data_IF_233807998988
#
_entry.id   IF_233807998988
#
_cell.length_a   1.000
_cell.length_b   1.000
_cell.length_c   1.000
_cell.angle_alpha   90.00
_cell.angle_beta   90.00
_cell.angle_gamma   90.00
#
_symmetry.space_group_name_H-M   'P 1'
#
loop_
_entity.id
_entity.type
_entity.pdbx_description
1 polymer ?
#
# COMPACT_ATOMS: atom_id res chain seq x y z
N UNK A 1 4.92 15.06 -15.35
CA UNK A 1 3.99 14.30 -15.24
C UNK A 1 3.31 16.09 -14.72
N UNK A 2 1.89 16.47 -15.20
CA UNK A 2 0.57 17.45 -15.26
C UNK A 2 0.43 17.61 -13.96
N UNK A 3 0.90 18.26 -13.11
CA UNK A 3 0.43 18.54 -11.45
C UNK A 3 -1.08 18.45 -11.47
N UNK A 4 -2.08 18.09 -12.25
CA UNK A 4 -3.80 18.23 -12.43
C UNK A 4 -3.99 16.63 -12.05
N UNK A 5 -3.38 15.70 -12.69
CA UNK A 5 -3.37 14.31 -12.42
C UNK A 5 -3.05 14.01 -10.81
N UNK A 6 -2.20 14.24 -10.41
CA UNK A 6 -1.76 14.87 -9.39
C UNK A 6 -2.72 15.40 -7.93
N UNK A 7 -3.85 16.72 -8.78
CA UNK A 7 -4.66 17.08 -7.99
C UNK A 7 -5.88 16.46 -7.95
N UNK A 8 -6.31 15.77 -9.34
CA UNK A 8 -7.58 14.96 -9.18
C UNK A 8 -7.24 13.42 -8.88
N UNK A 9 -6.11 12.87 -8.13
CA UNK A 9 -6.06 12.00 -7.49
C UNK A 9 -5.90 11.82 -6.04
N UNK A 10 -5.93 13.25 -5.49
CA UNK A 10 -5.90 13.62 -4.65
C UNK A 10 -7.17 14.05 -4.21
N UNK A 11 -7.82 14.68 -4.86
CA UNK A 11 -9.44 15.04 -5.03
C UNK A 11 -10.47 13.12 -4.56
N UNK A 12 -10.16 12.53 -5.63
CA UNK A 12 -10.24 11.29 -5.72
C UNK A 12 -10.64 11.04 -4.37
N UNK A 13 -9.02 10.96 -3.68
CA UNK A 13 -9.40 9.94 -2.85
C UNK A 13 -9.46 10.43 -1.43
N UNK A 14 -9.76 12.05 -1.34
CA UNK A 14 -10.91 12.86 -0.18
C UNK A 14 -12.16 12.69 -0.35
N UNK A 15 -12.56 12.53 -1.76
CA UNK A 15 -14.09 12.21 -1.93
C UNK A 15 -14.29 10.58 -1.38
N UNK A 16 -13.18 9.57 -1.65
CA UNK A 16 -13.83 8.49 -1.68
C UNK A 16 -13.49 8.37 0.17
N UNK A 17 -13.01 9.05 0.80
CA UNK A 17 -12.84 9.00 2.15
C UNK A 17 -13.81 9.85 3.12
N UNK A 18 -14.73 10.74 2.46
CA UNK A 18 -15.55 11.28 3.18
C UNK A 18 -16.59 10.52 3.75
N UNK A 19 -16.99 10.40 5.21
CA UNK A 19 -17.89 9.81 6.10
C UNK A 19 -19.14 9.78 4.76
N UNK A 20 -19.80 8.88 5.03
CA UNK A 20 -21.04 8.04 4.31
C UNK A 20 -21.09 8.61 3.07
N UNK A 21 -19.26 8.40 2.48
CA UNK A 21 -19.34 8.23 1.20
C UNK A 21 -18.82 6.87 0.68
N UNK A 22 -18.98 6.33 -0.45
CA UNK A 22 -17.56 5.71 -1.06
C UNK A 22 -17.37 5.65 -2.36
N UNK A 23 -16.74 4.42 -2.81
CA UNK A 23 -15.76 4.60 -4.30
C UNK A 23 -17.57 5.00 -5.08
N UNK A 24 -18.28 4.13 -5.19
CA UNK A 24 -19.43 3.92 -6.25
C UNK A 24 -20.07 5.50 -6.02
N UNK A 25 -19.57 6.61 -5.17
CA UNK A 25 -20.64 7.87 -5.17
C UNK A 25 -20.29 8.27 -6.86
N UNK A 26 -21.36 9.36 -6.84
CA UNK A 26 -21.32 9.50 -8.39
C UNK A 26 -20.08 10.84 -8.82
N UNK A 27 -20.12 11.30 -7.69
CA UNK A 27 -18.77 12.05 -7.34
C UNK A 27 -17.13 11.52 -7.69
N UNK A 28 -17.14 10.81 -6.99
CA UNK A 28 -15.99 9.35 -7.20
C UNK A 28 -15.89 9.28 -8.29
N UNK A 29 -16.71 8.23 -9.02
CA UNK A 29 -16.66 8.18 -10.12
C UNK A 29 -16.72 9.03 -11.27
N UNK A 30 -16.73 10.02 -11.07
CA UNK A 30 -16.60 11.35 -12.10
C UNK A 30 -15.04 12.04 -11.92
N UNK A 31 -14.68 11.79 -10.68
CA UNK A 31 -13.41 11.97 -10.45
C UNK A 31 -12.66 11.13 -10.92
N UNK A 32 -12.51 9.74 -10.71
CA UNK A 32 -11.67 8.90 -11.56
C UNK A 32 -11.36 8.71 -13.01
N UNK A 33 -13.01 9.33 -13.90
CA UNK A 33 -13.12 9.00 -15.40
C UNK A 33 -12.02 10.82 -15.55
N UNK A 34 -12.21 11.45 -15.05
CA UNK A 34 -11.87 12.78 -15.21
C UNK A 34 -10.11 12.90 -15.00
N UNK A 35 -9.72 11.57 -13.95
CA UNK A 35 -8.34 11.44 -13.52
C UNK A 35 -7.67 10.61 -14.65
N UNK A 36 -8.28 9.33 -15.64
CA UNK A 36 -7.74 8.87 -16.29
C UNK A 36 -7.65 9.26 -18.00
N UNK A 37 -8.56 10.14 -17.85
CA UNK A 37 -8.44 11.23 -19.18
C UNK A 37 -7.26 11.98 -18.62
N UNK A 38 -6.95 12.22 -17.81
CA UNK A 38 -5.84 12.88 -17.27
C UNK A 38 -4.88 12.86 -17.45
N UNK A 39 -4.34 11.56 -16.94
CA UNK A 39 -3.58 10.20 -17.31
C UNK A 39 -2.81 10.13 -19.14
N UNK A 40 -4.04 10.49 -20.05
CA UNK A 40 -4.10 9.80 -20.85
C UNK A 40 -3.39 11.02 -21.67
N UNK A 41 -3.69 12.49 -21.68
CA UNK A 41 -3.08 13.67 -21.74
C UNK A 41 -2.25 13.72 -22.87
N UNK A 42 -1.16 12.79 -22.73
CA UNK A 42 0.23 13.03 -23.69
C UNK A 42 0.01 12.09 -25.17
N UNK A 43 -1.49 11.45 -25.16
CA UNK A 43 -1.13 10.69 -25.72
C UNK A 43 -2.55 11.26 -26.81
N UNK A 44 -3.63 11.57 -26.16
CA UNK A 44 -4.85 11.94 -26.83
C UNK A 44 -4.81 13.38 -26.92
N UNK A 45 -3.92 14.68 -26.17
CA UNK A 45 -4.61 15.92 -26.51
C UNK A 45 -5.27 16.59 -25.69
N UNK A 46 -6.04 15.14 -24.64
CA UNK A 46 -7.84 16.07 -24.38
C UNK A 46 -7.43 16.77 -22.93
N UNK A 47 -7.22 18.18 -23.06
CA UNK A 47 -7.14 18.87 -21.49
C UNK A 47 -8.45 18.72 -20.13
N UNK A 48 -8.24 18.10 -19.33
CA UNK A 48 -9.33 18.49 -18.23
C UNK A 48 -9.08 19.52 -17.53
N UNK A 49 -10.67 20.37 -17.67
CA UNK A 49 -10.43 21.61 -16.96
C UNK A 49 -11.10 21.00 -15.39
N UNK A 50 -10.11 21.45 -14.26
CA UNK A 50 -10.71 20.83 -12.74
C UNK A 50 -12.25 22.22 -12.44
N UNK A 51 -12.82 21.79 -12.40
CA UNK A 51 -14.07 22.89 -11.61
C UNK A 51 -13.48 23.60 -9.86
N UNK A 52 -13.93 24.81 -9.80
CA UNK A 52 -13.85 24.82 -8.62
C UNK A 52 -14.11 24.20 -7.50
N UNK A 53 -15.61 23.92 -8.09
CA UNK A 53 -16.74 22.87 -7.02
C UNK A 53 -16.30 21.72 -6.46
N UNK A 54 -15.47 21.21 -7.19
CA UNK A 54 -14.15 19.91 -6.80
C UNK A 54 -13.28 20.20 -5.43
N UNK A 55 -13.19 21.66 -4.94
CA UNK A 55 -12.08 21.65 -4.06
C UNK A 55 -13.01 21.62 -2.27
N UNK A 56 -11.88 20.44 -1.58
CA UNK A 56 -12.93 20.46 -0.53
C UNK A 56 -12.29 21.30 0.30
N UNK A 57 -13.67 21.43 1.30
CA UNK A 57 -13.47 22.51 2.53
C UNK A 57 -12.93 21.85 3.56
N UNK A 58 -12.87 20.62 3.90
CA UNK A 58 -12.22 19.09 5.07
C UNK A 58 -11.78 18.15 4.45
N UNK A 59 -10.13 17.82 4.97
CA UNK A 59 -9.33 16.81 3.99
C UNK A 59 -9.51 15.64 5.36
N UNK A 60 -9.40 14.48 5.29
CA UNK A 60 -8.92 13.59 5.77
C UNK A 60 -7.87 13.95 7.00
N UNK A 61 -7.40 13.23 7.99
CA UNK A 61 -6.58 13.52 9.22
C UNK A 61 -4.82 12.85 8.50
N UNK A 62 -5.24 12.14 7.58
CA UNK A 62 -4.15 11.03 7.35
C UNK A 62 -3.56 12.24 5.90
N UNK A 63 -4.51 12.66 5.22
CA UNK A 63 -3.26 13.60 4.73
C UNK A 63 -2.64 14.60 5.36
N UNK A 64 -2.41 15.05 6.17
CA UNK A 64 -1.39 15.78 7.07
C UNK A 64 -1.29 17.08 6.66
N UNK A 65 -2.27 18.01 6.60
CA UNK A 65 -2.10 19.02 5.95
C UNK A 65 -2.58 20.07 7.22
N UNK A 66 -1.61 20.95 7.65
CA UNK A 66 -1.47 22.26 8.52
C UNK A 66 -2.62 23.18 8.27
N UNK A 67 -2.73 23.90 6.80
CA UNK A 67 -3.27 24.50 6.00
C UNK A 67 -4.72 24.30 6.31
N UNK A 68 -5.43 23.40 6.81
CA UNK A 68 -6.65 22.92 6.31
C UNK A 68 -7.30 22.41 7.44
N UNK A 69 -8.79 22.36 7.73
CA UNK A 69 -9.57 21.69 8.40
C UNK A 69 -9.68 20.59 8.17
N UNK A 70 -9.39 19.31 9.45
CA UNK A 70 -9.35 17.92 8.80
C UNK A 70 -10.56 17.25 9.73
N UNK A 71 -11.18 16.25 9.89
CA UNK A 71 -11.91 15.14 10.38
C UNK A 71 -11.12 14.17 10.49
N UNK A 72 -11.04 13.32 11.46
CA UNK A 72 -10.74 12.04 11.75
C UNK A 72 -11.51 10.88 10.68
N UNK A 73 -10.71 10.42 9.87
CA UNK A 73 -11.24 9.39 9.11
C UNK A 73 -11.17 8.06 9.95
N UNK A 74 -12.59 7.19 9.65
CA UNK A 74 -13.03 5.98 10.08
C UNK A 74 -12.66 4.75 8.86
N UNK A 75 -12.11 5.08 7.68
CA UNK A 75 -11.73 3.80 6.90
C UNK A 75 -10.64 3.50 7.69
N UNK A 76 -10.25 2.49 6.91
CA UNK A 76 -8.71 1.77 7.32
C UNK A 76 -7.62 2.68 6.48
N UNK A 77 -7.50 3.71 5.76
CA UNK A 77 -6.21 4.18 5.61
C UNK A 77 -6.10 5.48 7.21
N UNK A 78 -7.23 5.75 7.43
CA UNK A 78 -7.25 6.69 8.75
C UNK A 78 -6.79 5.90 9.93
N UNK A 79 -7.02 4.48 9.90
CA UNK A 79 -6.85 4.03 11.18
C UNK A 79 -5.49 3.38 11.23
N UNK A 80 -5.22 3.01 10.06
CA UNK A 80 -3.58 2.81 9.49
C UNK A 80 -2.50 4.00 10.00
N UNK A 81 -2.89 5.04 9.47
CA UNK A 81 -2.25 5.97 9.66
C UNK A 81 -2.01 6.59 11.07
N UNK A 82 -3.04 6.45 11.98
CA UNK A 82 -3.24 7.02 13.35
C UNK A 82 -2.17 5.30 14.08
N UNK A 83 -2.37 4.36 13.42
CA UNK A 83 -2.03 3.76 13.91
C UNK A 83 0.19 3.43 13.88
N UNK A 84 0.16 3.81 13.23
CA UNK A 84 1.33 4.03 12.44
C UNK A 84 2.16 5.38 13.20
N UNK A 85 1.98 6.23 13.43
CA UNK A 85 1.69 7.60 13.77
C UNK A 85 2.12 7.60 15.27
N UNK A 86 1.13 6.40 16.26
CA UNK A 86 1.38 6.50 17.72
C UNK A 86 2.70 5.48 18.09
N UNK A 87 2.83 4.86 16.84
CA UNK A 87 3.87 3.48 17.06
C UNK A 87 5.14 3.85 16.47
N UNK A 88 4.93 5.75 16.12
CA UNK A 88 6.17 6.30 15.56
C UNK A 88 6.46 6.88 17.08
N UNK A 89 5.69 7.20 18.04
CA UNK A 89 5.87 7.98 19.13
C UNK A 89 5.97 7.04 20.33
N UNK A 90 5.81 6.17 19.79
CA UNK A 90 6.33 4.86 21.00
C UNK A 90 6.67 4.04 20.78
N UNK A 91 7.69 3.49 21.21
CA UNK A 91 8.17 1.98 21.08
C UNK A 91 7.73 1.55 22.00
N UNK A 92 6.55 0.92 20.85
CA UNK A 92 5.90 -0.56 21.48
C UNK A 92 5.81 -1.67 19.55
N UNK A 93 6.46 -1.90 19.45
CA UNK A 93 6.15 -2.83 18.05
C UNK A 93 5.75 -4.10 18.43
N UNK A 94 4.56 -4.10 18.96
CA UNK A 94 4.14 -5.67 19.69
C UNK A 94 2.77 -5.70 19.73
N UNK A 95 1.89 -5.18 18.91
CA UNK A 95 0.37 -5.72 18.39
C UNK A 95 -0.14 -5.37 17.22
N UNK A 96 0.37 -6.34 15.85
CA UNK A 96 -0.50 -6.89 15.18
C UNK A 96 -0.76 -7.70 14.37
N UNK A 97 -1.85 -8.54 14.36
CA UNK A 97 -2.57 -9.44 14.06
C UNK A 97 -1.41 -10.98 13.41
N UNK A 98 -2.00 -11.88 14.33
CA UNK A 98 -1.73 -13.44 14.06
C UNK A 98 -2.56 -13.93 12.86
N UNK A 99 -2.47 -14.35 11.37
CA UNK A 99 -3.56 -15.36 11.08
C UNK A 99 -2.31 -16.35 10.73
N UNK A 100 -2.22 -17.47 10.59
CA UNK A 100 -1.27 -18.64 11.31
C UNK A 100 -0.25 -18.98 10.20
N UNK A 101 -0.28 -18.38 8.54
CA UNK A 101 0.52 -18.04 7.55
C UNK A 101 1.56 -16.61 8.24
N UNK A 102 0.97 -15.92 8.75
CA UNK A 102 2.10 -15.08 8.93
C UNK A 102 2.82 -14.93 10.24
N UNK A 103 2.40 -16.18 11.10
CA UNK A 103 3.20 -16.89 12.13
C UNK A 103 4.63 -17.28 11.41
N UNK A 104 4.40 -17.99 10.78
CA UNK A 104 5.31 -19.02 10.07
C UNK A 104 6.35 -18.05 9.07
N UNK A 105 5.96 -17.05 8.59
CA UNK A 105 6.91 -16.00 7.70
C UNK A 105 7.30 -14.83 8.40
N UNK A 106 6.87 -14.56 9.46
CA UNK A 106 7.45 -13.30 10.20
C UNK A 106 8.19 -14.11 11.21
N UNK A 107 8.17 -15.43 11.33
CA UNK A 107 9.60 -15.98 12.44
C UNK A 107 10.74 -16.50 11.60
N UNK A 108 10.18 -16.55 10.24
CA UNK A 108 11.73 -16.92 9.15
C UNK A 108 11.74 -16.07 8.51
N UNK A 109 11.25 -14.27 8.99
CA UNK A 109 11.57 -13.11 8.40
C UNK A 109 12.40 -12.53 9.43
N UNK A 110 11.92 -12.71 10.73
CA UNK A 110 12.70 -11.95 12.02
C UNK A 110 13.76 -12.76 12.51
N UNK A 111 13.91 -14.17 12.47
CA UNK A 111 15.15 -14.93 12.55
C UNK A 111 16.03 -14.46 11.24
N UNK A 112 15.95 -14.28 10.31
CA UNK A 112 16.97 -13.78 8.86
C UNK A 112 17.53 -12.60 9.29
N UNK A 113 16.79 -11.34 9.79
CA UNK A 113 16.99 -10.34 10.19
C UNK A 113 17.63 -9.76 11.11
N UNK A 114 17.32 -10.57 12.28
CA UNK A 114 18.32 -11.10 13.54
C UNK A 114 19.82 -11.60 13.21
N UNK A 115 19.54 -12.67 12.12
CA UNK A 115 21.18 -12.85 11.84
C UNK A 115 21.69 -11.89 11.25
N UNK A 116 21.44 -10.80 10.56
CA UNK A 116 22.33 -9.90 9.69
C UNK A 116 21.96 -8.56 10.46
N UNK A 117 21.65 -8.56 11.81
CA UNK A 117 21.39 -6.92 13.06
C UNK A 117 20.50 -5.91 11.61
N UNK A 118 19.74 -6.63 10.93
CA UNK A 118 18.25 -5.73 9.99
C UNK A 118 17.59 -5.47 11.21
N UNK A 119 16.64 -4.56 11.33
CA UNK A 119 16.15 -4.01 11.97
C UNK A 119 14.44 -4.29 11.67
N UNK A 120 14.38 -3.69 10.40
CA UNK A 120 13.16 -4.26 9.61
C UNK A 120 13.65 -4.38 8.24
N UNK A 121 12.27 -5.55 7.33
CA UNK A 121 12.52 -5.85 6.03
C UNK A 121 12.54 -4.40 4.93
N UNK A 122 11.55 -3.81 5.56
CA UNK A 122 11.87 -2.77 4.45
C UNK A 122 13.00 -2.01 4.17
N UNK A 123 14.56 -2.52 4.99
CA UNK A 123 16.19 -1.99 4.69
C UNK A 123 15.72 -2.80 3.67
N UNK A 124 16.06 -4.31 3.64
CA UNK A 124 16.29 -5.30 2.66
C UNK A 124 15.95 -4.95 1.50
N UNK A 125 14.42 -4.71 1.35
CA UNK A 125 13.10 -4.52 0.28
C UNK A 125 13.56 -3.30 -0.33
N UNK A 126 13.71 -2.44 0.11
CA UNK A 126 14.37 -0.96 -0.33
C UNK A 126 16.13 -1.15 -0.80
N UNK A 127 16.77 -2.06 0.01
CA UNK A 127 18.37 -1.77 -0.64
C UNK A 127 18.84 -0.81 0.25
N UNK A 128 18.19 -0.35 1.35
CA UNK A 128 19.04 1.26 2.15
C UNK A 128 18.40 0.36 3.39
N UNK A 129 20.02 -0.33 3.75
CA UNK A 129 20.23 -0.76 5.48
C UNK A 129 20.69 -0.26 5.77
N UNK A 130 20.01 0.44 7.00
CA UNK A 130 20.70 1.76 8.17
C UNK A 130 20.90 1.00 9.35
N UNK A 131 20.43 -0.32 9.50
CA UNK A 131 20.47 -0.62 10.93
C UNK A 131 22.17 -1.52 11.09
N UNK A 132 22.99 -1.81 9.82
CA UNK A 132 24.02 -2.46 9.89
C UNK A 132 25.01 -1.37 10.63
N UNK A 133 25.95 -2.17 11.78
CA UNK A 133 27.10 -2.03 11.94
C UNK A 133 28.27 -1.07 11.11
N UNK A 134 28.90 -0.21 11.56
CA UNK A 134 30.07 -0.02 10.84
C UNK A 134 31.18 -1.35 10.71
N UNK A 135 30.83 -1.64 8.98
CA UNK A 135 32.04 -2.15 8.65
C UNK A 135 33.36 -1.09 7.29
N UNK A 136 34.26 -2.03 6.85
CA UNK A 136 34.39 -1.73 5.51
C UNK A 136 33.72 -1.72 4.36
N UNK A 137 33.94 -1.32 3.40
CA UNK A 137 32.79 -0.83 2.34
C UNK A 137 33.01 -2.39 1.22
N UNK A 138 33.83 -3.42 1.67
CA UNK A 138 34.25 -4.68 1.21
C UNK A 138 33.44 -5.83 1.82
N UNK A 139 33.22 -5.88 3.10
CA UNK A 139 32.54 -6.29 4.13
C UNK A 139 31.49 -6.36 4.13
N UNK A 140 31.02 -4.74 4.22
CA UNK A 140 29.42 -4.10 3.91
C UNK A 140 29.07 -4.91 2.52
N UNK A 141 29.20 -4.88 1.46
CA UNK A 141 28.82 -5.49 0.40
C UNK A 141 28.92 -7.13 0.53
N UNK A 142 29.59 -7.66 1.33
CA UNK A 142 29.49 -9.00 1.40
C UNK A 142 28.27 -9.30 1.91
N UNK A 143 28.18 -8.96 2.74
CA UNK A 143 26.66 -9.37 4.13
C UNK A 143 25.71 -8.23 3.23
N UNK A 144 25.59 -7.82 2.70
CA UNK A 144 24.22 -6.95 2.11
C UNK A 144 24.04 -7.73 0.95
N UNK A 145 24.76 -8.98 0.20
CA UNK A 145 24.95 -9.45 -1.05
C UNK A 145 24.12 -10.80 -0.36
N UNK A 146 24.55 -10.94 0.70
CA UNK A 146 24.07 -12.75 1.63
C UNK A 146 23.03 -12.30 1.98
N UNK A 147 22.86 -11.28 2.67
CA UNK A 147 21.43 -10.92 2.82
C UNK A 147 19.89 -10.61 2.10
N UNK A 148 20.62 -10.39 0.83
CA UNK A 148 19.72 -10.15 -0.29
C UNK A 148 19.12 -11.58 -0.82
N UNK A 149 20.48 -12.38 -1.06
CA UNK A 149 20.53 -14.01 -1.08
C UNK A 149 19.05 -14.75 -0.73
N UNK A 150 19.32 -14.47 0.91
CA UNK A 150 18.59 -15.33 1.98
C UNK A 150 17.42 -15.00 1.31
N UNK A 151 17.17 -13.36 2.09
CA UNK A 151 15.86 -12.76 1.45
C UNK A 151 14.72 -13.23 0.03
N UNK A 152 15.55 -13.15 -0.59
CA UNK A 152 15.15 -13.21 -2.27
C UNK A 152 15.19 -14.69 -2.27
N UNK A 153 15.35 -16.32 -1.32
CA UNK A 153 15.42 -17.04 -1.20
C UNK A 153 13.97 -17.57 -0.32
N UNK A 154 13.79 -16.79 0.96
CA UNK A 154 12.86 -16.89 1.61
C UNK A 154 11.31 -16.38 0.86
N UNK A 155 11.38 -15.16 0.41
CA UNK A 155 10.46 -14.59 -0.38
C UNK A 155 9.65 -15.25 -1.47
N UNK A 156 10.91 -16.14 -2.17
CA UNK A 156 9.99 -17.05 -3.55
C UNK A 156 9.48 -18.00 -2.83
N UNK A 157 9.81 -18.70 -1.37
CA UNK A 157 9.08 -19.70 -1.22
C UNK A 157 7.61 -19.46 -0.48
N UNK A 158 7.26 -18.16 -0.29
CA UNK A 158 6.35 -17.84 0.89
C UNK A 158 5.50 -17.27 -0.50
N UNK A 159 6.24 -16.79 -1.60
CA UNK A 159 5.54 -16.34 -3.06
C UNK A 159 5.03 -17.59 -3.48
N UNK A 160 5.66 -18.57 -3.76
CA UNK A 160 5.15 -19.85 -4.21
C UNK A 160 3.67 -20.40 -3.29
N UNK A 161 3.69 -20.29 -2.16
CA UNK A 161 2.36 -20.73 -1.39
C UNK A 161 1.73 -20.30 -1.43
N UNK A 162 1.95 -18.77 -1.65
CA UNK A 162 0.71 -17.75 -2.24
C UNK A 162 -0.25 -18.28 -3.45
N UNK A 163 1.03 -18.47 -4.53
CA UNK A 163 0.68 -18.43 -5.96
C UNK A 163 0.14 -19.94 -5.97
N UNK A 164 0.57 -20.84 -5.11
CA UNK A 164 -0.23 -22.20 -5.27
C UNK A 164 -1.57 -21.95 -4.51
N UNK A 165 -1.99 -21.08 -3.31
CA UNK A 165 -3.33 -21.45 -3.02
C UNK A 165 -3.98 -20.67 -3.88
N UNK A 166 -3.46 -19.58 -5.17
CA UNK A 166 -4.10 -19.50 -6.55
C UNK A 166 -3.72 -20.71 -7.66
N UNK A 167 -3.45 -21.58 -7.33
CA UNK A 167 -2.82 -22.78 -8.54
C UNK A 167 -3.63 -22.86 -9.57
N UNK A 168 -4.89 -23.09 -9.27
CA UNK A 168 -6.29 -23.41 -9.75
C UNK A 168 -6.34 -22.58 -11.03
N UNK A 169 -5.65 -21.19 -11.06
CA UNK A 169 -6.15 -20.01 -11.92
C UNK A 169 -4.95 -20.70 -13.09
N UNK A 170 -4.18 -21.46 -13.42
CA UNK A 170 -3.44 -21.04 -14.75
C UNK A 170 -3.53 -22.58 -15.55
N UNK A 171 -4.90 -22.93 -14.90
CA UNK A 171 -6.02 -23.95 -15.64
C UNK A 171 -6.81 -23.89 -16.07
N UNK A 172 -7.52 -22.32 -15.87
CA UNK A 172 -8.72 -21.73 -16.41
C UNK A 172 -8.18 -20.72 -17.52
N UNK A 173 -9.54 -20.57 -17.82
CA UNK A 173 -9.81 -19.91 -18.91
C UNK A 173 -9.59 -18.25 -18.58
N UNK A 174 -9.00 -16.77 -19.31
CA UNK A 174 -8.78 -16.09 -19.36
C UNK A 174 -9.99 -15.39 -18.75
N UNK A 175 -11.26 -15.52 -19.17
CA UNK A 175 -12.55 -15.29 -18.39
C UNK A 175 -12.62 -15.57 -16.88
N UNK A 176 -12.67 -17.08 -16.69
CA UNK A 176 -12.60 -17.38 -15.09
C UNK A 176 -11.88 -16.48 -14.62
N UNK A 177 -10.57 -16.84 -14.90
CA UNK A 177 -9.40 -16.12 -14.20
C UNK A 177 -9.91 -14.55 -13.52
N UNK A 178 -10.52 -13.59 -14.25
CA UNK A 178 -10.28 -12.34 -14.29
C UNK A 178 -11.62 -12.33 -13.15
N UNK A 179 -12.18 -13.64 -13.22
CA UNK A 179 -13.25 -13.25 -12.23
C UNK A 179 -13.13 -13.74 -11.05
N UNK A 180 -12.04 -14.92 -11.18
CA UNK A 180 -11.41 -14.92 -9.59
C UNK A 180 -10.76 -13.46 -9.27
N UNK A 181 -9.88 -12.97 -9.77
CA UNK A 181 -9.27 -12.08 -9.73
C UNK A 181 -10.18 -10.59 -9.34
N UNK A 182 -11.47 -10.57 -10.34
CA UNK A 182 -12.77 -9.40 -9.35
C UNK A 182 -13.13 -9.85 -7.94
N UNK A 183 -13.54 -10.82 -7.74
CA UNK A 183 -13.70 -11.73 -6.43
C UNK A 183 -12.63 -11.34 -5.14
N UNK A 184 -11.48 -11.55 -5.54
CA UNK A 184 -10.15 -11.81 -4.80
C UNK A 184 -10.25 -9.84 -4.33
N UNK A 185 -10.48 -8.67 -5.77
CA UNK A 185 -10.47 -7.48 -5.69
C UNK A 185 -11.85 -7.01 -4.93
N UNK A 186 -13.12 -7.88 -4.78
CA UNK A 186 -14.07 -7.01 -4.16
C UNK A 186 -14.01 -7.63 -2.77
N UNK A 187 -12.84 -8.79 -2.49
CA UNK A 187 -12.99 -9.14 -0.81
C UNK A 187 -12.44 -8.34 -0.08
N UNK A 188 -10.78 -8.42 -0.96
CA UNK A 188 -9.94 -7.15 -0.24
C UNK A 188 -11.17 -5.85 0.32
N UNK A 189 -11.86 -5.19 -1.06
CA UNK A 189 -12.55 -4.23 -0.77
C UNK A 189 -13.50 -4.28 -0.17
N UNK A 190 -14.14 -5.15 0.53
CA UNK A 190 -14.89 -5.26 1.51
C UNK A 190 -13.87 -5.58 2.79
N UNK A 191 -13.18 -5.94 3.09
CA UNK A 191 -12.38 -6.42 4.17
C UNK A 191 -12.02 -4.93 4.60
N UNK A 192 -11.36 -3.98 3.50
CA UNK A 192 -10.80 -2.91 3.50
C UNK A 192 -11.81 -1.67 4.05
N UNK A 193 -13.21 -1.80 3.30
CA UNK A 193 -13.96 -0.73 3.21
C UNK A 193 -15.06 -0.58 4.09
N UNK A 194 -15.59 -2.15 4.71
CA UNK A 194 -16.64 -2.51 5.51
C UNK A 194 -16.44 -2.92 6.52
N UNK A 195 -15.26 -3.13 7.49
CA UNK A 195 -15.28 -3.45 8.71
C UNK A 195 -16.14 -3.56 9.81
N UNK A 196 -16.36 -4.52 10.42
CA UNK A 196 -17.76 -5.17 11.17
C UNK A 196 -17.44 -4.07 12.34
#
# INVERSE_FOLDING_TARGET
MDDKCLKLAKLAAIAVDFPKTGVFVNKCLKLAKLAAIAVDFPKTGVFVKLLTSYKPKVYPDFMNTDEHITYKSEKIIGRLYRKIKSASDEDNSSELISLGNQSSYDRQLNALLGQFRVDKEGEVVTRHICSLGSYNSRKQGEIKERLKNAYYALNKKYRRSFEEIGGHLSQLSDDERNQIYESKAASWYQVTYHPK
#
